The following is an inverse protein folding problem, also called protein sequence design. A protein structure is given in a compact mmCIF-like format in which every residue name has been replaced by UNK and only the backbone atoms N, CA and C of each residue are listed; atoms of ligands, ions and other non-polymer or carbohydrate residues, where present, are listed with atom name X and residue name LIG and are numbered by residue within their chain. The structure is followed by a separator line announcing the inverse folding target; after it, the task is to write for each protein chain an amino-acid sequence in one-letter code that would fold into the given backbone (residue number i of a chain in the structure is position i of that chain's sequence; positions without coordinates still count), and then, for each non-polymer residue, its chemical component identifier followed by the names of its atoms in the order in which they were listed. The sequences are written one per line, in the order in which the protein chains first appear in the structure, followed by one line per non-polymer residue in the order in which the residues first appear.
data_IF_771033012591
#
_entry.id   IF_771033012591
#
_cell.length_a   1.000
_cell.length_b   1.000
_cell.length_c   1.000
_cell.angle_alpha   90.00
_cell.angle_beta   90.00
_cell.angle_gamma   90.00
#
_symmetry.space_group_name_H-M   'P 1'
#
loop_
_entity.id
_entity.type
_entity.pdbx_description
1 polymer ?
#
# COMPACT_ATOMS: atom_id res chain seq x y z
N UNK A 1 -11.58 -13.42 -3.99
CA UNK A 1 -10.67 -12.70 -5.01
C UNK A 1 -10.88 -11.62 -5.53
N UNK A 2 -12.01 -10.45 -4.68
CA UNK A 2 -12.73 -9.46 -5.41
C UNK A 2 -11.71 -8.52 -5.38
N UNK A 3 -10.27 -8.39 -4.63
CA UNK A 3 -9.68 -7.10 -4.11
C UNK A 3 -8.72 -7.02 -5.37
N UNK A 4 -8.20 -8.11 -5.60
CA UNK A 4 -7.57 -8.32 -6.60
C UNK A 4 -7.90 -7.82 -7.99
N UNK A 5 -9.27 -8.06 -8.47
CA UNK A 5 -9.50 -8.08 -9.68
C UNK A 5 -10.35 -6.59 -9.85
N UNK A 6 -9.87 -5.77 -8.82
CA UNK A 6 -10.78 -4.54 -8.58
C UNK A 6 -10.05 -3.46 -9.69
N UNK A 7 -10.51 -1.84 -9.69
CA UNK A 7 -9.84 -1.35 -10.43
C UNK A 7 -8.86 -0.32 -9.93
N UNK A 8 -8.41 -1.07 -8.81
CA UNK A 8 -6.99 -0.97 -8.06
C UNK A 8 -5.62 -0.66 -9.04
N UNK A 9 -5.84 -2.06 -10.14
CA UNK A 9 -4.42 -2.48 -11.20
C UNK A 9 -4.43 -1.07 -12.14
N UNK A 10 -5.82 -0.81 -12.16
CA UNK A 10 -5.53 0.71 -13.38
C UNK A 10 -4.64 1.84 -12.51
N UNK A 11 -4.00 2.06 -11.68
CA UNK A 11 -3.12 3.01 -11.23
C UNK A 11 -1.96 2.42 -11.32
N UNK A 12 -0.84 3.36 -11.89
CA UNK A 12 0.91 2.98 -11.73
C UNK A 12 0.95 4.05 -10.64
N UNK A 13 1.77 3.10 -9.52
CA UNK A 13 2.12 3.92 -8.56
C UNK A 13 3.81 3.91 -8.44
N UNK A 14 4.65 4.01 -9.33
CA UNK A 14 5.91 3.97 -8.52
C UNK A 14 6.41 4.67 -7.83
N UNK A 15 7.26 4.22 -6.66
CA UNK A 15 8.13 4.74 -5.82
C UNK A 15 7.47 4.41 -4.54
N UNK A 16 7.01 4.68 -3.15
CA UNK A 16 6.64 4.31 -2.05
C UNK A 16 5.66 5.40 -1.61
N UNK A 17 4.39 4.80 -0.54
CA UNK A 17 3.78 5.74 -0.03
C UNK A 17 4.19 7.28 0.62
N UNK A 18 3.82 8.00 -0.08
CA UNK A 18 4.34 9.64 0.09
C UNK A 18 5.53 10.08 -0.56
N UNK A 19 6.30 8.96 -1.32
CA UNK A 19 7.31 9.36 -2.20
C UNK A 19 6.71 8.58 -3.64
N UNK A 20 5.99 8.84 -4.05
CA UNK A 20 5.54 8.12 -5.29
C UNK A 20 6.28 9.42 -5.96
N UNK A 21 6.05 8.74 -7.24
CA UNK A 21 7.02 10.04 -8.81
C UNK A 21 5.32 10.46 -9.41
N UNK A 22 4.24 9.74 -9.01
CA UNK A 22 3.58 10.16 -10.03
C UNK A 22 2.02 11.16 -8.96
N UNK A 23 1.28 11.82 -9.49
CA UNK A 23 0.19 12.34 -8.47
C UNK A 23 -0.87 11.60 -8.72
N UNK A 24 -1.66 11.55 -7.81
CA UNK A 24 -3.03 11.14 -7.43
C UNK A 24 -3.10 9.27 -7.10
N UNK A 25 -2.10 9.48 -6.25
CA UNK A 25 -1.86 8.10 -5.42
C UNK A 25 -2.31 7.46 -4.10
N UNK A 26 -3.08 8.85 -3.21
CA UNK A 26 -3.98 8.95 -2.38
C UNK A 26 -4.57 7.84 -1.88
N UNK A 27 -5.29 6.84 -2.59
CA UNK A 27 -6.05 5.54 -2.23
C UNK A 27 -4.79 4.59 -2.42
N UNK A 28 -3.84 4.37 -3.18
CA UNK A 28 -2.94 3.48 -3.11
C UNK A 28 -2.11 3.47 -2.68
N UNK A 29 -1.55 4.43 -1.70
CA UNK A 29 -0.62 4.49 -0.44
C UNK A 29 -1.25 4.22 0.66
N UNK A 30 -2.78 4.56 0.94
CA UNK A 30 -3.25 3.97 2.08
C UNK A 30 -3.27 2.61 2.27
N UNK A 31 -4.01 1.86 0.90
CA UNK A 31 -3.84 0.58 0.54
C UNK A 31 -2.53 0.10 0.94
N UNK A 32 -1.30 0.15 0.47
CA UNK A 32 -0.12 -0.02 0.62
C UNK A 32 0.46 0.32 1.89
N UNK A 33 0.05 1.01 2.93
CA UNK A 33 0.53 1.69 3.88
C UNK A 33 -0.32 0.54 5.04
N UNK A 34 -1.67 0.22 4.79
CA UNK A 34 -1.99 -0.67 5.62
C UNK A 34 -1.58 -1.92 5.20
N UNK A 35 -1.67 -2.40 4.28
CA UNK A 35 -1.04 -3.90 3.77
C UNK A 35 0.44 -4.06 5.10
N UNK A 36 1.51 -2.75 4.74
CA UNK A 36 2.81 -2.94 5.65
C UNK A 36 2.38 -3.23 6.84
N UNK A 37 1.12 -2.40 7.10
CA UNK A 37 0.90 -2.39 8.78
C UNK A 37 0.68 -3.68 9.21
N UNK A 38 -0.40 -3.95 8.79
CA UNK A 38 -1.34 -5.77 8.62
C UNK A 38 0.11 -6.85 8.68
N UNK A 39 0.91 -6.65 8.14
CA UNK A 39 2.04 -7.71 7.67
C UNK A 39 2.91 -7.75 9.22
N UNK A 40 3.17 -6.11 9.52
CA UNK A 40 4.04 -6.44 10.62
C UNK A 40 3.33 -7.16 12.31
N UNK A 41 1.88 -6.71 12.11
CA UNK A 41 1.18 -7.15 12.84
C UNK A 41 0.92 -8.70 12.54
N UNK A 42 0.66 -9.87 11.64
CA UNK A 42 0.59 -10.55 11.51
C UNK A 42 1.50 -11.47 11.65
N UNK A 43 3.12 -10.85 12.24
CA UNK A 43 4.03 -11.62 12.63
C UNK A 43 4.38 -11.11 13.60
N UNK A 44 3.86 -9.92 14.55
CA UNK A 44 3.95 -9.52 16.01
C UNK A 44 5.42 -8.69 16.17
N UNK A 45 6.06 -7.70 14.75
CA UNK A 45 6.85 -7.39 14.48
C UNK A 45 6.69 -5.93 15.24
N UNK A 46 7.53 -5.74 15.61
CA UNK A 46 7.44 -4.02 16.32
C UNK A 46 8.05 -3.30 15.03
N UNK A 47 7.30 -2.14 14.66
CA UNK A 47 7.62 -1.05 13.29
C UNK A 47 8.76 -0.38 13.87
N UNK A 48 9.24 0.06 15.02
CA UNK A 48 10.93 1.21 15.57
C UNK A 48 11.52 0.02 15.34
N UNK A 49 12.11 -1.57 15.36
CA UNK A 49 13.04 -2.04 15.00
C UNK A 49 13.38 -2.95 14.18
#
# INVERSE_FOLDING_TARGET
MEAVGSIMTNKYSEGYPGASYYGGNEYIDMAETLCQKRALEAFWLDPAR
#
